data_IF_231129297942
#
_entry.id   IF_231129297942
#
_cell.length_a   1.000
_cell.length_b   1.000
_cell.length_c   1.000
_cell.angle_alpha   90.00
_cell.angle_beta   90.00
_cell.angle_gamma   90.00
#
_symmetry.space_group_name_H-M   'P 1'
#
loop_
_entity.id
_entity.type
_entity.pdbx_description
1 polymer ?
#
# COMPACT_ATOMS: atom_id res chain seq x y z
N UNK A 1 6.67 -19.18 -23.89
CA UNK A 1 6.59 -17.54 -23.79
C UNK A 1 6.31 -16.70 -24.02
N UNK A 2 5.55 -15.66 -23.10
CA UNK A 2 4.54 -15.18 -23.49
C UNK A 2 4.68 -14.07 -24.34
N UNK A 3 4.64 -13.70 -25.72
CA UNK A 3 4.42 -12.57 -26.68
C UNK A 3 4.38 -11.21 -26.32
N UNK A 4 3.20 -11.46 -25.37
CA UNK A 4 2.38 -10.09 -24.54
C UNK A 4 3.05 -9.98 -23.20
N UNK A 5 3.56 -10.51 -22.65
CA UNK A 5 4.85 -10.06 -21.59
C UNK A 5 5.97 -9.60 -21.92
N UNK A 6 6.37 -9.68 -23.24
CA UNK A 6 7.51 -9.54 -23.61
C UNK A 6 7.22 -7.74 -24.67
N UNK A 7 5.86 -7.69 -24.90
CA UNK A 7 5.22 -5.98 -25.51
C UNK A 7 4.88 -5.49 -24.33
N UNK A 8 4.74 -5.73 -23.31
CA UNK A 8 3.92 -5.25 -22.25
C UNK A 8 5.40 -4.40 -21.73
N UNK A 9 6.87 -4.96 -21.54
CA UNK A 9 7.96 -4.82 -20.77
C UNK A 9 8.64 -3.83 -21.49
N UNK A 10 8.62 -4.27 -23.12
CA UNK A 10 8.94 -3.23 -23.84
C UNK A 10 8.63 -1.88 -23.74
N UNK A 11 7.15 -1.96 -23.68
CA UNK A 11 6.04 -0.39 -23.72
C UNK A 11 6.32 -0.12 -22.37
N UNK A 12 6.71 -0.57 -21.18
CA UNK A 12 6.78 0.13 -19.80
C UNK A 12 8.50 0.82 -19.62
N UNK A 13 9.35 0.09 -20.55
CA UNK A 13 10.58 0.46 -20.70
C UNK A 13 10.51 1.70 -21.43
N UNK A 14 9.86 1.91 -22.72
CA UNK A 14 9.97 3.39 -23.59
C UNK A 14 9.58 4.44 -22.66
N UNK A 15 8.21 4.27 -21.81
CA UNK A 15 7.55 4.96 -20.63
C UNK A 15 8.81 5.14 -19.89
N UNK A 16 9.00 5.05 -19.06
CA UNK A 16 10.09 5.46 -18.42
C UNK A 16 11.32 5.87 -18.85
N UNK A 17 11.53 5.32 -19.86
CA UNK A 17 12.99 6.55 -20.75
C UNK A 17 12.16 7.88 -21.01
N UNK A 18 10.64 8.22 -21.08
CA UNK A 18 10.06 9.50 -21.36
C UNK A 18 9.79 10.03 -20.11
N UNK A 19 9.85 9.68 -19.24
CA UNK A 19 9.29 10.12 -17.86
C UNK A 19 10.40 10.84 -16.64
N UNK A 20 10.01 11.78 -15.95
CA UNK A 20 11.01 12.40 -15.39
C UNK A 20 10.71 12.11 -13.84
N UNK A 21 9.43 11.14 -13.86
CA UNK A 21 8.91 10.76 -12.57
C UNK A 21 8.31 9.80 -12.44
N UNK A 22 8.28 8.24 -11.42
CA UNK A 22 7.57 7.85 -11.13
C UNK A 22 6.73 7.11 -9.66
N UNK A 23 5.27 7.54 -9.55
CA UNK A 23 4.60 7.22 -8.87
C UNK A 23 4.46 5.79 -8.25
N UNK A 24 4.82 5.07 -7.44
CA UNK A 24 4.28 3.75 -7.01
C UNK A 24 3.10 3.56 -6.00
N UNK A 25 2.33 2.82 -5.83
CA UNK A 25 1.89 2.03 -4.75
C UNK A 25 2.84 1.56 -3.77
N UNK A 26 2.27 1.22 -2.49
CA UNK A 26 3.23 0.41 -1.15
C UNK A 26 2.87 -0.73 -1.56
N UNK A 27 1.60 -1.04 -0.99
CA UNK A 27 1.11 -2.03 0.24
C UNK A 27 0.77 -3.26 -1.21
N UNK A 28 1.24 -4.53 -0.90
CA UNK A 28 1.65 -5.70 -2.05
C UNK A 28 2.03 -5.57 -3.20
N UNK A 29 2.95 -4.31 -3.17
CA UNK A 29 3.51 -4.18 -4.64
C UNK A 29 4.99 -3.49 -4.57
N UNK A 30 5.41 -3.10 -2.96
CA UNK A 30 6.82 -2.74 -2.81
C UNK A 30 7.05 -3.48 -1.38
N UNK A 31 6.03 -3.82 -0.67
CA UNK A 31 6.28 -4.13 0.65
C UNK A 31 4.97 -5.43 0.62
N UNK A 32 5.69 -6.79 1.49
CA UNK A 32 4.85 -7.55 1.78
C UNK A 32 3.89 -7.57 3.13
N UNK A 33 3.09 -6.44 2.62
CA UNK A 33 2.30 -5.83 3.89
C UNK A 33 1.21 -6.54 4.61
N UNK A 34 0.67 -7.03 3.03
CA UNK A 34 -0.80 -7.97 3.45
C UNK A 34 -1.04 -8.78 4.36
N UNK A 35 0.11 -9.71 4.81
CA UNK A 35 -0.14 -11.04 5.95
C UNK A 35 -0.13 -9.85 7.39
N UNK A 36 0.45 -8.97 7.31
CA UNK A 36 0.46 -8.23 8.69
C UNK A 36 -0.66 -7.16 9.02
N UNK A 37 -1.44 -6.84 7.59
CA UNK A 37 -3.26 -6.39 8.22
C UNK A 37 -3.54 -7.10 8.11
N UNK A 38 -3.97 -8.54 7.95
CA UNK A 38 -4.69 -9.75 8.63
C UNK A 38 -3.95 -10.17 9.86
N UNK A 39 -2.82 -10.12 10.47
CA UNK A 39 -2.15 -10.51 11.44
C UNK A 39 -2.94 -9.03 12.55
N UNK A 40 -2.81 -7.80 12.33
CA UNK A 40 -3.19 -6.85 12.85
C UNK A 40 -4.93 -6.88 13.20
N UNK A 41 -5.76 -7.05 11.93
CA UNK A 41 -6.71 -7.44 12.20
C UNK A 41 -7.68 -8.48 13.48
N UNK A 42 -6.57 -9.62 13.17
CA UNK A 42 -6.81 -10.91 13.64
C UNK A 42 -6.32 -10.73 15.12
N UNK A 43 -5.12 -9.86 15.97
CA UNK A 43 -5.30 -9.31 17.21
C UNK A 43 -6.49 -8.68 17.73
N UNK A 44 -6.37 -7.83 16.83
CA UNK A 44 -7.88 -6.89 17.75
C UNK A 44 -8.70 -7.77 17.76
N UNK A 45 -9.42 -8.51 16.90
CA UNK A 45 -10.80 -9.29 17.05
C UNK A 45 -10.32 -10.83 18.42
N UNK A 46 -8.77 -10.95 18.35
CA UNK A 46 -8.95 -12.20 19.32
C UNK A 46 -9.32 -11.49 20.87
N UNK A 47 -8.91 -10.13 20.78
CA UNK A 47 -9.44 -9.49 22.15
C UNK A 47 -10.48 -9.23 22.47
N UNK A 48 -11.75 -9.56 21.75
CA UNK A 48 -13.00 -9.54 21.94
C UNK A 48 -13.34 -11.22 21.30
N UNK A 49 -12.58 -12.30 21.58
CA UNK A 49 -13.03 -13.63 21.63
C UNK A 49 -13.14 -13.74 20.54
N UNK A 50 -12.63 -13.13 19.32
CA UNK A 50 -13.27 -13.59 18.27
C UNK A 50 -12.10 -14.21 16.82
N UNK A 51 -11.79 -15.29 16.24
CA UNK A 51 -10.55 -15.42 15.76
C UNK A 51 -10.27 -15.20 14.44
N UNK A 52 -10.09 -14.51 13.22
CA UNK A 52 -10.49 -14.40 12.15
C UNK A 52 -9.91 -15.20 11.43
N UNK A 53 -10.99 -16.12 10.28
CA UNK A 53 -10.34 -17.17 9.49
C UNK A 53 -9.83 -16.33 7.92
N UNK A 54 -8.07 -16.75 8.22
CA UNK A 54 -7.58 -16.47 6.78
C UNK A 54 -8.10 -16.63 5.65
N UNK A 55 -8.38 -17.68 5.15
CA UNK A 55 -9.46 -17.95 3.86
C UNK A 55 -10.45 -16.95 3.62
N UNK A 56 -10.99 -17.14 4.66
CA UNK A 56 -12.65 -16.10 4.52
C UNK A 56 -12.14 -14.21 4.44
N UNK A 57 -10.87 -14.28 5.11
CA UNK A 57 -10.21 -12.94 5.06
C UNK A 57 -9.97 -12.33 3.77
N UNK A 58 -9.24 -13.32 2.88
CA UNK A 58 -8.51 -12.86 1.47
C UNK A 58 -10.06 -12.57 0.87
N UNK A 59 -10.83 -13.55 1.00
CA UNK A 59 -12.10 -13.32 0.11
C UNK A 59 -13.19 -12.61 0.18
N UNK A 60 -13.54 -12.24 2.13
CA UNK A 60 -14.34 -10.95 2.05
C UNK A 60 -13.57 -9.77 2.46
N UNK A 61 -12.89 -8.94 2.79
CA UNK A 61 -12.22 -8.50 3.20
C UNK A 61 -11.48 -8.08 2.07
N UNK A 62 -10.25 -8.31 1.83
CA UNK A 62 -10.09 -7.78 0.05
C UNK A 62 -10.41 -7.87 -0.65
N UNK A 63 -10.96 -9.08 -1.14
CA UNK A 63 -11.90 -9.27 -2.74
C UNK A 63 -13.23 -8.14 -2.83
N UNK A 64 -13.90 -8.39 -1.68
CA UNK A 64 -15.15 -7.76 -1.39
C UNK A 64 -15.23 -6.59 -0.74
N UNK A 65 -14.29 -6.25 -0.02
CA UNK A 65 -14.51 -4.82 0.97
C UNK A 65 -15.29 -5.02 2.29
N UNK A 66 -15.54 -6.00 2.72
CA UNK A 66 -16.42 -5.83 3.81
C UNK A 66 -15.79 -5.71 4.72
N UNK A 67 -14.48 -5.83 5.08
CA UNK A 67 -14.18 -5.17 6.46
C UNK A 67 -14.71 -5.80 7.83
N UNK A 68 -14.19 -4.93 8.67
CA UNK A 68 -14.88 -5.38 9.92
C UNK A 68 -16.50 -5.73 10.80
N UNK A 69 -17.20 -4.24 9.60
CA UNK A 69 -18.53 -4.49 9.86
C UNK A 69 -19.28 -6.18 8.77
N UNK A 70 -19.08 -5.98 8.06
CA UNK A 70 -18.98 -7.36 6.96
C UNK A 70 -18.33 -8.76 8.03
N UNK A 71 -17.49 -8.63 8.88
CA UNK A 71 -17.00 -9.40 10.05
C UNK A 71 -18.18 -9.96 10.61
N UNK A 72 -18.44 -9.40 11.59
CA UNK A 72 -19.42 -8.85 12.75
C UNK A 72 -20.70 -9.57 12.24
N UNK A 73 -21.50 -9.41 10.56
CA UNK A 73 -22.77 -9.17 10.31
C UNK A 73 -22.37 -11.04 9.73
N UNK A 74 -21.39 -11.17 9.20
CA UNK A 74 -20.98 -12.56 8.86
C UNK A 74 -21.54 -13.58 10.20
N UNK A 75 -20.58 -13.32 11.08
CA UNK A 75 -20.63 -14.37 11.98
C UNK A 75 -21.40 -13.79 13.52
N UNK A 76 -22.52 -13.26 13.14
CA UNK A 76 -23.44 -12.54 14.16
C UNK A 76 -22.80 -12.50 15.96
N UNK A 77 -21.62 -11.51 15.53
CA UNK A 77 -20.76 -11.29 16.96
C UNK A 77 -21.78 -10.22 17.92
N UNK A 78 -21.22 -10.71 18.37
CA UNK A 78 -21.68 -9.99 19.84
C UNK A 78 -20.56 -9.13 20.81
N UNK A 79 -20.40 -8.29 20.02
CA UNK A 79 -18.67 -7.29 20.70
C UNK A 79 -19.08 -6.08 20.97
N UNK A 80 -18.63 -5.73 22.59
CA UNK A 80 -18.84 -4.57 22.95
C UNK A 80 -17.60 -3.22 22.83
N UNK A 81 -17.55 -3.29 21.60
CA UNK A 81 -16.81 -2.00 21.28
C UNK A 81 -17.36 -1.63 19.41
N UNK A 82 -16.87 -0.35 19.22
CA UNK A 82 -17.51 0.50 18.16
C UNK A 82 -16.25 -0.09 17.13
N UNK A 83 -16.73 -0.63 15.29
CA UNK A 83 -16.07 -0.86 14.82
C UNK A 83 -14.63 0.30 14.31
N UNK A 84 -15.06 1.12 14.99
CA UNK A 84 -13.92 2.43 14.27
C UNK A 84 -12.96 2.74 15.43
N UNK A 85 -13.27 2.08 16.96
CA UNK A 85 -12.23 2.29 17.83
C UNK A 85 -11.47 0.58 17.65
N UNK A 86 -12.03 0.06 16.74
CA UNK A 86 -11.21 -1.52 16.65
C UNK A 86 -9.88 -1.23 15.24
N UNK A 87 -11.12 -0.38 14.48
CA UNK A 87 -9.87 0.27 13.34
C UNK A 87 -8.80 0.77 13.84
N UNK A 88 -9.18 1.72 14.54
CA UNK A 88 -7.78 2.49 15.47
C UNK A 88 -7.07 1.48 16.31
N UNK A 89 -7.36 0.55 17.07
CA UNK A 89 -6.18 -0.26 17.93
C UNK A 89 -5.85 -1.49 16.73
N UNK A 90 -6.62 -1.53 15.26
CA UNK A 90 -5.50 -2.30 14.08
C UNK A 90 -4.64 -1.38 13.68
N UNK A 91 -4.98 -0.19 13.56
CA UNK A 91 -3.92 0.89 13.34
C UNK A 91 -2.43 0.90 14.41
N UNK A 92 -2.66 0.80 15.60
CA UNK A 92 -1.88 0.60 16.67
C UNK A 92 -0.84 -0.52 16.60
N UNK A 93 -1.73 -1.89 16.28
CA UNK A 93 -0.74 -3.12 16.25
C UNK A 93 0.08 -3.26 14.58
N UNK A 94 -0.29 -2.40 13.68
CA UNK A 94 0.22 -2.17 12.78
C UNK A 94 0.96 -1.67 12.08
N UNK A 95 1.40 -0.69 13.05
CA UNK A 95 2.68 0.56 13.18
C UNK A 95 3.17 0.00 13.93
N UNK A 96 2.98 -0.94 14.77
CA UNK A 96 4.10 -2.10 15.60
C UNK A 96 4.87 -2.82 14.89
N UNK A 97 4.08 -3.37 13.96
CA UNK A 97 5.07 -4.32 12.96
C UNK A 97 5.61 -3.83 11.58
N UNK A 98 5.26 -2.41 11.36
CA UNK A 98 6.26 -1.57 10.75
C UNK A 98 7.22 -1.05 11.84
N UNK A 99 7.06 -0.74 12.58
CA UNK A 99 8.24 -0.15 13.50
C UNK A 99 9.32 -1.67 13.77
N UNK A 100 8.40 -2.48 14.02
CA UNK A 100 9.89 -3.74 14.19
C UNK A 100 10.63 -4.02 13.44
N UNK A 101 10.12 -4.00 12.14
CA UNK A 101 11.42 -4.44 10.95
C UNK A 101 10.42 -5.99 10.50
N UNK A 102 9.78 -6.58 10.75
CA UNK A 102 9.35 -7.61 10.42
C UNK A 102 8.46 -7.73 8.96
N UNK A 103 7.84 -6.32 8.55
CA UNK A 103 6.99 -6.20 7.04
C UNK A 103 8.40 -5.58 6.51
N UNK A 104 8.70 -6.27 5.68
CA UNK A 104 10.30 -6.22 4.59
C UNK A 104 9.45 -5.82 3.30
N UNK A 105 10.29 -5.14 2.73
CA UNK A 105 10.28 -5.27 1.05
C UNK A 105 10.48 -6.41 0.00
N UNK A 106 9.30 -6.01 -0.84
CA UNK A 106 9.92 -7.59 -1.72
C UNK A 106 11.38 -7.20 -2.72
N UNK A 107 12.04 -8.47 -2.43
CA UNK A 107 13.40 -8.15 -2.61
C UNK A 107 13.61 -7.58 -4.31
N UNK A 108 12.96 -7.40 -5.18
CA UNK A 108 12.48 -7.41 -6.35
C UNK A 108 12.25 -6.04 -6.70
N UNK A 109 11.51 -5.59 -5.34
CA UNK A 109 11.14 -3.68 -5.05
C UNK A 109 12.47 -2.98 -4.70
N UNK A 110 13.62 -3.53 -3.44
CA UNK A 110 14.27 -3.09 -3.56
C UNK A 110 15.11 -2.45 -5.07
N UNK A 111 15.45 -3.75 -5.35
CA UNK A 111 16.07 -3.42 -6.98
C UNK A 111 15.89 -2.46 -8.06
N UNK A 112 14.32 -2.54 -8.19
CA UNK A 112 13.35 -1.56 -9.20
C UNK A 112 13.59 -0.05 -8.40
N UNK A 113 13.73 0.13 -7.20
CA UNK A 113 13.71 1.23 -6.60
C UNK A 113 15.08 2.24 -6.53
N UNK A 114 16.28 0.97 -6.25
CA UNK A 114 17.63 1.42 -6.91
C UNK A 114 17.69 1.87 -8.08
N UNK A 115 17.17 1.17 -9.01
CA UNK A 115 17.70 1.01 -10.81
C UNK A 115 16.45 2.99 -11.00
N UNK A 116 15.33 2.81 -10.72
CA UNK A 116 14.31 3.63 -11.03
C UNK A 116 14.92 5.24 -10.50
N UNK A 117 15.33 5.57 -8.86
CA UNK A 117 16.22 6.08 -8.49
C UNK A 117 17.54 7.29 -8.74
N UNK A 118 17.71 6.35 -9.97
CA UNK A 118 19.54 7.02 -10.58
C UNK A 118 18.92 7.74 -11.79
N UNK A 119 17.32 7.75 -12.30
CA UNK A 119 16.95 8.22 -13.73
C UNK A 119 15.75 9.60 -13.44
N UNK A 120 15.36 8.46 -12.25
CA UNK A 120 13.80 9.20 -11.99
C UNK A 120 13.38 9.84 -10.72
N UNK A 121 12.70 10.95 -10.18
CA UNK A 121 12.13 11.03 -9.04
C UNK A 121 10.86 9.66 -8.58
N UNK A 122 11.13 9.44 -7.56
CA UNK A 122 9.61 8.08 -7.08
C UNK A 122 9.10 9.08 -5.92
N UNK A 123 8.07 9.11 -6.49
CA UNK A 123 6.84 9.35 -5.38
C UNK A 123 6.64 7.50 -4.94
N UNK A 124 5.49 7.23 -3.40
CA UNK A 124 4.90 7.04 -2.98
C UNK A 124 3.35 7.22 -3.19
N UNK A 125 2.40 6.75 -3.47
CA UNK A 125 1.03 6.54 -3.16
C UNK A 125 0.30 5.69 -2.63
N UNK A 126 -0.21 5.62 -1.37
CA UNK A 126 -0.47 4.30 -0.15
C UNK A 126 -1.74 4.67 0.06
N UNK A 127 -2.65 4.15 0.57
CA UNK A 127 -3.86 3.48 1.32
C UNK A 127 -3.29 3.78 2.79
N UNK A 128 -1.84 3.46 3.17
CA UNK A 128 -1.19 3.17 4.57
C UNK A 128 -0.87 4.60 4.57
N UNK A 129 -0.40 4.82 6.38
CA UNK A 129 -0.26 6.09 6.91
C UNK A 129 1.21 6.09 6.41
N UNK A 130 1.77 7.65 5.64
CA UNK A 130 3.12 7.92 5.40
C UNK A 130 3.88 7.53 6.34
N UNK A 131 3.55 7.72 7.77
CA UNK A 131 4.85 7.18 9.07
C UNK A 131 5.09 5.97 9.22
N UNK A 132 4.13 5.00 8.79
CA UNK A 132 4.23 3.29 8.91
C UNK A 132 5.05 3.06 7.43
N UNK A 133 4.95 3.51 6.04
CA UNK A 133 5.90 3.84 4.94
C UNK A 133 7.15 3.78 5.20
N UNK A 134 7.11 5.00 5.69
CA UNK A 134 8.81 5.55 6.28
C UNK A 134 9.33 4.16 7.59
N UNK A 135 8.85 3.98 8.01
CA UNK A 135 9.84 2.93 9.17
C UNK A 135 9.73 1.88 8.06
N UNK A 136 8.86 1.25 7.57
CA UNK A 136 9.25 0.24 6.76
C UNK A 136 10.50 0.26 5.59
N UNK A 137 10.23 1.15 4.93
CA UNK A 137 11.69 2.08 4.21
C UNK A 137 12.87 2.09 4.56
N UNK A 138 12.57 2.46 5.86
CA UNK A 138 13.59 3.23 6.97
C UNK A 138 14.89 1.95 7.42
N UNK A 139 13.81 0.41 7.39
CA UNK A 139 14.29 -0.69 8.30
C UNK A 139 14.66 -1.59 6.62
N UNK A 140 14.70 -0.73 5.70
CA UNK A 140 15.21 -1.29 4.32
C UNK A 140 16.04 -0.20 3.50
N UNK A 141 16.85 0.51 4.46
CA UNK A 141 17.99 1.32 3.68
C UNK A 141 17.40 2.04 2.51
N UNK A 142 15.93 2.25 2.26
CA UNK A 142 15.43 2.75 1.03
C UNK A 142 14.83 4.41 1.07
N UNK A 143 14.65 4.49 2.15
CA UNK A 143 13.79 5.67 2.86
C UNK A 143 14.75 6.98 2.03
N UNK A 144 15.88 7.14 1.70
CA UNK A 144 16.25 8.16 1.33
C UNK A 144 16.53 7.96 -0.66
N UNK A 145 15.61 7.28 -1.24
CA UNK A 145 15.46 6.94 -2.83
C UNK A 145 14.41 7.71 -2.80
N UNK A 146 13.52 7.67 -1.48
CA UNK A 146 12.15 8.16 -2.25
C UNK A 146 11.69 9.80 -1.74
N UNK A 147 12.04 11.04 -2.09
CA UNK A 147 12.09 11.78 -1.73
C UNK A 147 10.15 12.48 -1.26
N UNK A 148 8.71 11.58 -2.00
CA UNK A 148 7.81 11.77 -2.04
C UNK A 148 6.95 10.75 -1.04
N UNK A 149 6.54 10.35 -0.52
CA UNK A 149 5.72 9.70 0.75
C UNK A 149 4.12 10.34 0.79
N UNK A 150 3.40 9.83 0.02
CA UNK A 150 1.92 10.12 0.56
C UNK A 150 1.28 8.82 0.97
N UNK A 151 1.15 9.33 2.08
CA UNK A 151 -0.12 8.58 2.41
C UNK A 151 -1.86 8.96 2.80
N UNK A 152 -2.71 7.83 3.19
CA UNK A 152 -3.95 8.02 3.42
C UNK A 152 -4.20 9.51 3.98
N UNK A 153 -3.56 9.88 4.70
CA UNK A 153 -3.98 11.13 5.39
C UNK A 153 -3.27 12.75 4.14
N UNK A 154 -2.96 12.18 3.27
CA UNK A 154 -2.61 13.03 1.88
C UNK A 154 -3.52 12.91 0.77
N UNK A 155 -5.04 12.66 1.25
CA UNK A 155 -6.31 12.80 0.34
C UNK A 155 -7.54 12.77 0.75
N UNK A 156 -8.03 13.18 -0.08
CA UNK A 156 -9.37 13.99 1.48
C UNK A 156 -10.45 12.80 0.96
N UNK A 157 -10.19 12.08 -0.23
CA UNK A 157 -11.05 10.72 -0.42
C UNK A 157 -9.62 9.60 -1.02
N UNK A 158 -10.22 8.56 0.05
CA UNK A 158 -9.49 6.96 0.37
C UNK A 158 -9.25 6.82 -1.55
N UNK A 159 -8.23 5.85 -1.94
CA UNK A 159 -8.35 5.29 -3.09
C UNK A 159 -10.23 4.17 -2.99
N UNK A 160 -10.59 4.12 -4.20
CA UNK A 160 -9.81 4.32 -5.63
C UNK A 160 -10.43 5.35 -6.14
N UNK A 161 -10.97 6.56 -5.37
CA UNK A 161 -10.44 7.90 -6.00
C UNK A 161 -8.88 8.36 -6.09
N UNK A 162 -8.97 8.99 -7.43
CA UNK A 162 -7.61 9.63 -8.19
C UNK A 162 -6.49 10.50 -6.93
N UNK A 163 -7.20 10.99 -6.03
CA UNK A 163 -6.50 12.18 -5.14
C UNK A 163 -5.19 12.09 -4.96
N UNK A 164 -5.04 11.37 -4.11
CA UNK A 164 -3.46 10.98 -3.74
C UNK A 164 -2.86 10.79 -4.78
N UNK A 165 -2.90 10.18 -5.95
CA UNK A 165 -1.84 10.08 -7.12
C UNK A 165 -1.87 11.45 -7.45
N UNK A 166 -3.50 12.09 -7.75
CA UNK A 166 -3.08 13.65 -8.17
C UNK A 166 -1.83 14.66 -7.10
N UNK A 167 -2.25 14.68 -5.90
CA UNK A 167 -1.47 15.28 -4.88
C UNK A 167 -0.11 14.71 -5.34
N UNK A 168 0.46 13.41 -5.34
CA UNK A 168 1.53 12.75 -5.55
C UNK A 168 2.48 13.77 -6.89
N UNK A 169 1.60 13.67 -7.94
CA UNK A 169 2.24 14.40 -8.84
C UNK A 169 2.16 15.79 -8.87
N UNK A 170 1.55 16.76 -8.11
CA UNK A 170 1.71 18.07 -8.04
C UNK A 170 3.06 18.09 -7.20
N UNK A 171 3.47 17.41 -6.04
CA UNK A 171 4.23 17.49 -5.09
C UNK A 171 5.98 17.20 -5.66
N UNK A 172 6.59 16.56 -6.70
CA UNK A 172 7.88 16.27 -7.11
C UNK A 172 8.19 16.98 -8.31
N UNK A 173 7.09 17.19 -9.15
CA UNK A 173 7.23 17.16 -10.90
C UNK A 173 6.79 18.54 -10.96
N UNK A 174 6.91 19.79 -10.14
CA UNK A 174 7.35 21.01 -9.82
C UNK A 174 6.90 21.76 -11.31
N UNK A 175 7.50 20.96 -12.23
CA UNK A 175 8.66 21.98 -13.39
C UNK A 175 8.20 21.02 -14.86
N UNK A 176 7.19 20.18 -15.02
CA UNK A 176 7.01 19.80 -16.14
C UNK A 176 6.05 18.62 -16.47
N UNK A 177 4.88 18.82 -17.48
CA UNK A 177 3.50 18.02 -17.87
C UNK A 177 3.79 16.57 -17.89
N UNK A 178 2.89 16.19 -16.86
CA UNK A 178 2.84 14.84 -16.47
C UNK A 178 1.71 14.50 -17.25
N UNK A 179 1.60 13.18 -17.93
CA UNK A 179 0.86 12.44 -18.73
C UNK A 179 0.70 11.20 -17.57
N UNK A 180 -0.09 11.10 -16.86
CA UNK A 180 -0.48 9.51 -16.05
C UNK A 180 -0.98 8.75 -16.94
N UNK A 181 -0.16 7.63 -17.36
CA UNK A 181 -0.82 6.35 -18.21
C UNK A 181 -1.66 5.58 -16.64
N UNK A 182 -3.11 6.02 -16.87
CA UNK A 182 -3.94 5.17 -16.05
C UNK A 182 -3.58 3.58 -16.02
N UNK A 183 -3.22 3.20 -15.52
CA UNK A 183 -2.65 1.47 -15.32
C UNK A 183 -4.07 1.09 -14.27
N UNK A 184 -5.18 0.62 -14.83
CA UNK A 184 -6.43 -0.05 -14.21
C UNK A 184 -5.87 -1.71 -13.93
N UNK A 185 -5.11 -2.07 -12.62
CA UNK A 185 -5.47 -3.34 -11.87
C UNK A 185 -6.53 -3.90 -12.34
N UNK A 186 -7.18 -4.57 -13.10
CA UNK A 186 -8.08 -5.48 -12.77
C UNK A 186 -8.09 -6.30 -12.13
#
# INVERSE_FOLDING_TARGET
>A
MDSLFFERKAKLHNLLKKSKATILDFDGLLADSEPYHYKAYNEVFERYGHTLNKAEYWIEWTSKGKGIVGEIERHNLKLNVDPIDMRKQKFEVYTRFCQSGEIKLFPEAIRLIEQLSSSLRLAIASGSWATDIRHILRNADALDLIPVILGKESAKREKPFPDIFLNAAEKPVSYTHLTLPTIYSV
#
